data_IF_542873434951
#
_entry.id   IF_542873434951
#
_cell.length_a   1.000
_cell.length_b   1.000
_cell.length_c   1.000
_cell.angle_alpha   90.00
_cell.angle_beta   90.00
_cell.angle_gamma   90.00
#
_symmetry.space_group_name_H-M   'P 1'
#
loop_
_entity.id
_entity.type
_entity.pdbx_description
1 polymer ?
#
# COMPACT_ATOMS: atom_id res chain seq x y z
N UNK A 1 47.33 -3.38 -28.31
CA UNK A 1 46.70 -3.35 -27.26
C UNK A 1 45.60 -2.46 -27.55
N UNK A 2 44.14 -2.88 -28.41
CA UNK A 2 43.44 -1.49 -28.42
C UNK A 2 42.73 -1.45 -27.09
N UNK A 3 42.43 -0.10 -27.19
CA UNK A 3 41.95 0.96 -25.61
C UNK A 3 40.59 0.71 -26.31
N UNK A 4 39.57 -0.17 -25.59
CA UNK A 4 38.00 -0.20 -25.77
C UNK A 4 37.63 1.05 -25.54
N UNK A 5 36.96 1.80 -26.98
CA UNK A 5 36.42 3.52 -26.81
C UNK A 5 34.99 3.09 -26.34
N UNK A 6 34.62 3.45 -24.90
CA UNK A 6 33.70 3.07 -24.76
C UNK A 6 32.79 4.18 -24.86
N UNK A 7 31.62 4.13 -24.96
CA UNK A 7 30.36 4.68 -24.81
C UNK A 7 29.84 5.39 -23.72
N UNK A 8 30.57 6.70 -23.13
CA UNK A 8 30.09 6.83 -21.78
C UNK A 8 28.90 7.34 -21.71
N UNK A 9 27.78 7.42 -22.37
CA UNK A 9 26.38 8.01 -22.36
C UNK A 9 25.67 6.83 -22.58
N UNK A 10 26.11 5.53 -22.90
CA UNK A 10 25.30 4.09 -22.44
C UNK A 10 25.52 3.84 -20.89
N UNK A 11 26.66 4.00 -20.51
CA UNK A 11 27.33 3.72 -19.51
C UNK A 11 26.46 4.76 -17.99
N UNK A 12 26.52 6.18 -18.42
CA UNK A 12 25.52 6.56 -17.63
C UNK A 12 24.04 6.19 -17.56
N UNK A 13 23.56 6.25 -18.90
CA UNK A 13 21.90 5.00 -19.17
C UNK A 13 21.61 4.10 -18.58
N UNK A 14 22.51 3.46 -17.92
CA UNK A 14 22.57 1.98 -17.72
C UNK A 14 22.81 2.30 -16.27
N UNK A 15 23.53 3.13 -15.62
CA UNK A 15 23.51 3.33 -14.42
C UNK A 15 22.22 3.70 -13.78
N UNK A 16 21.80 4.81 -14.38
CA UNK A 16 20.14 5.35 -14.11
C UNK A 16 19.31 4.36 -14.17
N UNK A 17 19.22 3.63 -14.93
CA UNK A 17 18.43 2.09 -14.86
C UNK A 17 18.83 1.06 -13.63
N UNK A 18 19.79 1.41 -13.28
CA UNK A 18 20.49 0.39 -12.31
C UNK A 18 19.47 1.11 -11.03
N UNK A 19 20.06 2.23 -11.19
CA UNK A 19 19.45 3.22 -9.63
C UNK A 19 18.21 2.95 -9.50
N UNK A 20 17.67 3.26 -10.94
CA UNK A 20 15.38 3.19 -10.87
C UNK A 20 14.94 1.60 -10.35
N UNK A 21 15.73 0.59 -10.86
CA UNK A 21 15.48 -0.60 -10.36
C UNK A 21 15.66 -0.84 -9.06
N UNK A 22 16.96 -0.33 -7.80
CA UNK A 22 17.26 -0.58 -7.00
C UNK A 22 16.06 0.71 -6.04
N UNK A 23 15.25 1.54 -6.46
CA UNK A 23 14.90 2.40 -6.07
C UNK A 23 13.34 1.70 -5.62
N UNK A 24 12.79 0.86 -6.97
CA UNK A 24 12.10 0.45 -7.17
C UNK A 24 11.63 -1.01 -6.26
N UNK A 25 13.23 -2.27 -5.83
CA UNK A 25 13.31 -3.14 -5.25
C UNK A 25 12.70 -2.43 -3.97
N UNK A 26 13.93 -1.52 -3.31
CA UNK A 26 13.64 -1.05 -2.25
C UNK A 26 12.43 -0.27 -1.35
N UNK A 27 11.67 0.21 -2.98
CA UNK A 27 10.01 0.63 -2.77
C UNK A 27 9.00 -0.63 -2.54
N UNK A 28 9.36 -1.89 -3.29
CA UNK A 28 8.40 -2.97 -3.07
C UNK A 28 8.73 -3.65 -2.24
N UNK A 29 9.92 -3.94 -1.11
CA UNK A 29 10.18 -4.11 0.22
C UNK A 29 9.63 -3.60 1.07
N UNK A 30 9.45 -2.10 0.97
CA UNK A 30 8.91 -0.92 2.11
C UNK A 30 7.50 -1.13 1.88
N UNK A 31 7.25 -1.13 0.69
CA UNK A 31 5.79 -0.90 0.78
C UNK A 31 5.02 -2.40 -0.21
N UNK A 32 5.26 -2.98 -0.05
CA UNK A 32 4.72 -4.76 -0.60
C UNK A 32 3.78 -5.23 -0.66
N UNK A 33 2.68 -4.00 -0.02
CA UNK A 33 1.79 -4.56 -0.47
C UNK A 33 0.70 -3.56 -1.85
N UNK A 34 1.00 -4.39 -3.10
CA UNK A 34 0.61 -3.96 -4.00
C UNK A 34 -0.55 -3.26 -4.15
N UNK A 35 -1.09 -2.69 -5.19
CA UNK A 35 -2.15 -1.49 -5.17
C UNK A 35 -3.78 -2.29 -4.67
N UNK A 36 -3.52 -3.59 -5.67
CA UNK A 36 -4.39 -4.31 -5.48
C UNK A 36 -4.78 -5.11 -3.84
N UNK A 37 -4.23 -4.95 -2.77
CA UNK A 37 -3.78 -5.61 -1.85
C UNK A 37 -4.61 -4.61 -0.52
N UNK A 38 -3.70 -3.34 -0.94
CA UNK A 38 -4.34 -2.01 -0.07
C UNK A 38 -5.75 -1.84 -0.45
N UNK A 39 -6.42 -1.77 -1.79
CA UNK A 39 -7.87 -1.98 -1.86
C UNK A 39 -8.78 -2.97 -1.27
N UNK A 40 -8.21 -4.02 -1.06
CA UNK A 40 -8.48 -4.98 -0.48
C UNK A 40 -8.30 -4.81 0.79
N UNK A 41 -7.29 -4.19 1.58
CA UNK A 41 -7.61 -4.37 3.03
C UNK A 41 -7.97 -3.39 3.33
N UNK A 42 -8.24 -2.19 2.98
CA UNK A 42 -9.40 -0.60 2.71
C UNK A 42 -10.91 -1.68 2.65
N UNK A 43 -10.80 -2.02 1.61
CA UNK A 43 -12.50 -2.48 1.97
C UNK A 43 -12.76 -3.68 3.24
N UNK A 44 -11.56 -4.07 3.66
CA UNK A 44 -12.44 -5.24 4.72
C UNK A 44 -12.53 -4.44 5.99
N UNK A 45 -11.51 -3.21 6.44
CA UNK A 45 -11.39 -2.53 6.99
C UNK A 45 -12.66 -1.83 7.18
N UNK A 46 -13.20 -1.02 5.93
CA UNK A 46 -14.43 -0.47 6.06
C UNK A 46 -15.80 -1.16 6.60
N UNK A 47 -15.61 -2.62 5.80
CA UNK A 47 -16.63 -3.53 6.27
C UNK A 47 -16.89 -3.93 7.44
N UNK A 48 -15.40 -4.19 8.51
CA UNK A 48 -15.83 -4.39 9.73
C UNK A 48 -15.76 -2.87 10.76
N UNK A 49 -15.48 -2.04 10.33
CA UNK A 49 -16.60 -0.64 10.66
C UNK A 49 -17.82 -0.84 10.40
N UNK A 50 -17.81 -0.94 9.50
CA UNK A 50 -19.77 -0.86 9.25
C UNK A 50 -20.39 -2.00 10.50
N UNK A 51 -19.89 -3.21 10.51
CA UNK A 51 -19.99 -3.97 11.75
C UNK A 51 -20.34 -3.84 12.92
N UNK A 52 -19.22 -3.00 13.36
CA UNK A 52 -19.25 -2.47 14.45
C UNK A 52 -19.88 -1.43 14.37
N UNK A 53 -20.03 -0.60 13.84
CA UNK A 53 -21.30 0.17 13.93
C UNK A 53 -22.34 -0.05 13.96
N UNK A 54 -23.37 -1.05 13.44
CA UNK A 54 -24.67 -1.43 13.17
C UNK A 54 -24.50 -2.28 14.47
N UNK A 55 -23.37 -2.46 15.51
CA UNK A 55 -23.92 -2.95 16.63
C UNK A 55 -23.73 -2.26 17.79
N UNK A 56 -23.18 -0.76 17.35
CA UNK A 56 -22.98 -0.01 18.55
C UNK A 56 -24.26 0.33 19.64
N UNK A 57 -24.41 -0.09 20.81
CA UNK A 57 -25.20 0.56 21.41
C UNK A 57 -24.72 2.53 22.03
N UNK A 58 -25.47 3.12 21.25
CA UNK A 58 -24.89 4.81 21.80
C UNK A 58 -25.66 4.38 23.41
N UNK A 59 -24.83 4.50 24.17
CA UNK A 59 -25.30 5.19 25.65
C UNK A 59 -26.66 6.78 25.93
N UNK A 60 -26.44 7.16 24.62
CA UNK A 60 -27.99 8.06 24.21
C UNK A 60 -29.27 7.44 24.04
N UNK A 61 -29.59 6.23 24.13
CA UNK A 61 -30.58 5.98 23.73
C UNK A 61 -31.31 5.21 25.15
N UNK A 62 -32.90 6.05 25.59
CA UNK A 62 -33.52 5.32 26.29
C UNK A 62 -34.58 4.44 25.92
N UNK A 63 -34.59 4.12 24.56
CA UNK A 63 -35.45 3.08 24.57
C UNK A 63 -35.30 1.70 24.94
N UNK A 64 -35.31 1.56 26.23
CA UNK A 64 -35.29 0.01 26.69
C UNK A 64 -36.38 0.08 27.84
N UNK A 65 -37.05 0.69 27.69
CA UNK A 65 -38.64 0.09 28.83
C UNK A 65 -39.37 -1.33 28.37
N UNK A 66 -39.14 -2.39 29.47
CA UNK A 66 -39.90 -3.79 29.03
C UNK A 66 -40.78 -3.51 28.68
N UNK A 67 -41.43 -3.73 27.83
CA UNK A 67 -42.94 -4.39 27.93
C UNK A 67 -43.79 -5.08 28.79
N UNK A 68 -44.38 -4.62 29.44
CA UNK A 68 -45.12 -5.22 30.66
C UNK A 68 -46.82 -5.13 29.95
#
# INVERSE_FOLDING_TARGET
MARDVINLGRVRKQRARDEKRRTADANAARFGRTKAERAAEAARLRAEAAHLDAHRRDPADPAGEPEA
#
